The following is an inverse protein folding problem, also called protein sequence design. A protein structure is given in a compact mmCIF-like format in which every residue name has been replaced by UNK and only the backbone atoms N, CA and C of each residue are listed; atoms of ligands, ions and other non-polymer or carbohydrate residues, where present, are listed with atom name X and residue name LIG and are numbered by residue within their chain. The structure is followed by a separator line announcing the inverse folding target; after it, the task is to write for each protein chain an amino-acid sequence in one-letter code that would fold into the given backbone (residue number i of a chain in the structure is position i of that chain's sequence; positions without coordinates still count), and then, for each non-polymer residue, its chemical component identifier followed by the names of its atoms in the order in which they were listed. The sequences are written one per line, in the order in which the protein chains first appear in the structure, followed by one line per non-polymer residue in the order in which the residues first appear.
data_IF_165295717627
#
_entry.id   IF_165295717627
#
_cell.length_a   1.000
_cell.length_b   1.000
_cell.length_c   1.000
_cell.angle_alpha   90.00
_cell.angle_beta   90.00
_cell.angle_gamma   90.00
#
_symmetry.space_group_name_H-M   'P 1'
#
loop_
_entity.id
_entity.type
_entity.pdbx_description
1 polymer ?
#
# COMPACT_ATOMS: atom_id res chain seq x y z
N UNK A 1 40.89 -3.39 -19.42
CA UNK A 1 39.99 -4.38 -19.15
C UNK A 1 38.97 -3.83 -18.37
N UNK A 2 37.62 -3.61 -18.80
CA UNK A 2 36.29 -3.26 -18.02
C UNK A 2 36.37 -3.61 -16.89
N UNK A 3 36.55 -2.62 -15.88
CA UNK A 3 36.12 -2.51 -14.53
C UNK A 3 34.51 -2.94 -14.93
N UNK A 4 34.03 -4.18 -13.87
CA UNK A 4 32.78 -4.51 -14.17
C UNK A 4 32.02 -3.27 -12.69
N UNK A 5 31.41 -1.79 -13.25
CA UNK A 5 30.82 -1.18 -11.84
C UNK A 5 29.89 -2.06 -11.60
N UNK A 6 30.20 -2.91 -10.14
CA UNK A 6 28.98 -3.64 -9.45
C UNK A 6 28.65 -2.30 -8.92
N UNK A 7 27.15 -1.49 -9.22
CA UNK A 7 26.76 -0.64 -8.28
C UNK A 7 26.96 -1.15 -6.96
N UNK A 8 27.86 -0.53 -6.33
CA UNK A 8 27.26 -0.14 -4.65
C UNK A 8 25.87 -0.29 -4.70
N UNK A 9 25.64 -0.86 -3.48
CA UNK A 9 24.17 -0.41 -2.43
C UNK A 9 23.30 -0.93 -2.88
N UNK A 10 22.81 -1.56 -3.76
CA UNK A 10 21.06 -1.84 -3.76
C UNK A 10 20.71 -3.12 -2.59
N UNK A 11 20.89 -2.01 -1.20
CA UNK A 11 20.17 -2.12 -0.10
C UNK A 11 18.75 -2.21 -0.19
N UNK A 12 17.94 -3.60 -0.81
CA UNK A 12 16.41 -3.48 -1.32
C UNK A 12 16.49 -2.90 -2.42
N UNK A 13 15.73 -3.31 -3.62
CA UNK A 13 14.81 -2.15 -4.53
C UNK A 13 14.12 -1.16 -3.66
N UNK A 14 14.47 0.19 -3.84
CA UNK A 14 13.32 1.13 -3.70
C UNK A 14 12.37 0.61 -3.41
N UNK A 15 10.64 0.49 -2.86
CA UNK A 15 9.35 -0.27 -2.73
C UNK A 15 8.56 0.98 -3.41
N UNK A 16 8.69 0.29 -4.85
CA UNK A 16 7.51 0.93 -5.54
C UNK A 16 5.81 1.02 -5.01
N UNK A 17 5.75 1.88 -4.57
CA UNK A 17 4.92 2.73 -4.16
C UNK A 17 3.55 2.98 -4.95
N UNK A 18 3.49 3.25 -6.49
CA UNK A 18 2.75 3.44 -6.86
C UNK A 18 2.32 1.93 -8.01
N UNK A 19 3.06 0.89 -7.87
CA UNK A 19 2.47 -0.32 -8.36
C UNK A 19 0.67 -0.85 -7.61
N UNK A 20 0.23 -1.58 -8.60
CA UNK A 20 -1.31 -1.94 -8.38
C UNK A 20 -0.64 -2.80 -6.95
N UNK A 21 -1.91 -2.98 -6.49
CA UNK A 21 -1.58 -4.36 -5.90
C UNK A 21 -3.29 -3.87 -4.87
N UNK A 22 -3.46 -5.58 -4.84
CA UNK A 22 -5.05 -5.83 -4.39
C UNK A 22 -5.09 -6.12 -2.77
N UNK A 23 -5.93 -5.68 -2.69
CA UNK A 23 -6.15 -6.00 -1.07
C UNK A 23 -7.51 -6.42 -0.81
N UNK A 24 -7.60 -7.54 -0.38
CA UNK A 24 -8.49 -9.03 -0.01
C UNK A 24 -9.08 -9.16 1.35
N UNK A 25 -10.28 -9.67 1.18
CA UNK A 25 -10.65 -9.58 2.58
C UNK A 25 -11.16 -8.07 3.55
N UNK A 26 -11.88 -7.11 2.73
CA UNK A 26 -12.06 -6.23 3.14
C UNK A 26 -13.30 -5.67 3.21
N UNK A 27 -14.14 -5.25 4.27
CA UNK A 27 -15.96 -5.17 4.34
C UNK A 27 -16.22 -3.66 3.80
N UNK A 28 -16.49 -3.62 2.59
CA UNK A 28 -17.15 -2.81 1.51
C UNK A 28 -18.84 -2.87 1.87
N UNK A 29 -19.49 -1.97 2.87
CA UNK A 29 -20.46 -2.23 3.37
C UNK A 29 -21.11 -3.41 2.36
N UNK A 30 -21.69 -4.38 1.77
CA UNK A 30 -22.52 -5.14 1.09
C UNK A 30 -21.69 -6.69 0.94
N UNK A 31 -20.04 -6.30 0.72
CA UNK A 31 -19.76 -7.48 0.25
C UNK A 31 -17.99 -7.28 -0.13
N UNK A 32 -17.20 -8.71 0.13
CA UNK A 32 -15.68 -8.87 0.50
C UNK A 32 -14.90 -9.04 -1.02
N UNK A 33 -14.69 -7.84 -1.49
CA UNK A 33 -14.28 -7.61 -3.00
C UNK A 33 -13.07 -7.17 -2.95
N UNK A 34 -12.23 -7.60 -3.85
CA UNK A 34 -10.53 -7.31 -3.88
C UNK A 34 -10.69 -5.78 -4.19
N UNK A 35 -10.20 -4.82 -3.63
CA UNK A 35 -9.82 -3.71 -4.01
C UNK A 35 -8.53 -4.09 -4.78
N UNK A 36 -8.51 -3.35 -5.86
CA UNK A 36 -7.22 -3.18 -7.11
C UNK A 36 -6.70 -1.52 -6.80
N UNK A 37 -5.55 -1.26 -6.02
CA UNK A 37 -5.38 0.51 -6.28
C UNK A 37 -4.03 0.37 -6.06
N UNK A 38 -3.15 1.17 -5.87
CA UNK A 38 -1.47 1.50 -5.57
C UNK A 38 -1.26 1.01 -4.77
N UNK A 39 -0.20 0.29 -4.35
CA UNK A 39 0.25 -0.76 -3.04
C UNK A 39 0.33 1.00 -1.93
N UNK A 40 0.47 1.67 -2.31
CA UNK A 40 0.34 3.00 -0.93
C UNK A 40 -1.06 3.16 -0.51
N UNK A 41 -1.70 3.06 -1.68
CA UNK A 41 -3.20 3.17 -1.50
C UNK A 41 -4.10 1.86 -0.94
N UNK A 42 -3.74 1.00 -0.95
CA UNK A 42 -4.18 -0.66 -0.80
C UNK A 42 -3.41 -0.45 1.38
N UNK A 43 -1.76 -0.18 0.91
CA UNK A 43 -1.75 -0.25 2.43
C UNK A 43 -2.50 0.99 3.80
N UNK A 44 -2.80 2.32 2.89
CA UNK A 44 -3.39 2.58 3.75
C UNK A 44 -4.82 2.46 4.01
N UNK A 45 -5.64 1.77 2.89
CA UNK A 45 -6.87 1.18 3.07
C UNK A 45 -7.21 0.36 4.24
N UNK A 46 -5.93 -0.06 4.34
CA UNK A 46 -5.91 -1.64 5.46
C UNK A 46 -5.63 -0.90 6.96
N UNK A 47 -4.75 0.51 6.80
CA UNK A 47 -4.27 1.27 7.86
C UNK A 47 -6.17 1.56 8.64
N UNK A 48 -7.21 1.65 7.35
CA UNK A 48 -8.60 2.02 8.06
C UNK A 48 -9.39 1.42 8.16
N UNK A 49 -9.00 0.15 8.08
CA UNK A 49 -10.27 -0.93 8.75
C UNK A 49 -9.72 -1.51 10.06
N UNK A 50 -11.26 -2.00 10.60
CA UNK A 50 -11.18 -2.42 11.77
C UNK A 50 -9.59 -3.71 12.32
N UNK A 51 -9.38 -3.63 13.68
CA UNK A 51 -8.46 -4.42 14.23
C UNK A 51 -8.44 -6.16 13.64
N UNK A 52 -9.91 -6.40 13.63
CA UNK A 52 -10.42 -8.02 12.96
C UNK A 52 -9.80 -7.82 11.55
N UNK A 53 -10.59 -7.38 10.72
CA UNK A 53 -10.67 -6.90 9.76
C UNK A 53 -8.91 -6.73 9.27
N UNK A 54 -8.16 -6.32 9.64
CA UNK A 54 -6.71 -5.85 9.36
C UNK A 54 -5.82 -7.32 9.38
N UNK A 55 -6.60 -8.06 10.77
CA UNK A 55 -5.88 -9.68 10.75
C UNK A 55 -5.97 -10.36 9.45
N UNK A 56 -7.29 -10.40 9.21
CA UNK A 56 -8.20 -11.50 7.74
C UNK A 56 -7.61 -10.74 6.37
N UNK A 57 -7.25 -9.34 6.40
CA UNK A 57 -7.00 -8.96 5.19
C UNK A 57 -5.48 -9.04 4.74
N UNK A 58 -5.25 -9.76 3.26
CA UNK A 58 -4.43 -9.80 2.15
C UNK A 58 -3.95 -8.82 1.52
N UNK A 59 -2.90 -8.99 1.51
CA UNK A 59 -2.62 -7.96 0.37
C UNK A 59 -1.34 -8.59 -0.32
N UNK A 60 -2.01 -8.46 -1.54
CA UNK A 60 -1.63 -8.89 -3.11
C UNK A 60 -0.45 -8.11 -3.77
N UNK A 61 0.72 -7.64 -3.97
CA UNK A 61 1.24 -6.56 -4.97
C UNK A 61 0.92 -7.35 -6.49
N UNK A 62 0.90 -6.30 -7.69
CA UNK A 62 1.29 -6.66 -8.82
C UNK A 62 2.84 -7.89 -8.89
N UNK A 63 3.71 -7.23 -7.99
CA UNK A 63 5.46 -7.78 -8.40
C UNK A 63 5.84 -8.20 -6.99
N UNK A 64 6.27 -9.36 -6.47
CA UNK A 64 6.83 -9.55 -5.25
C UNK A 64 7.39 -8.27 -4.66
N UNK A 65 7.17 -8.02 -3.29
CA UNK A 65 8.06 -6.37 -2.71
C UNK A 65 9.30 -7.71 -1.87
N UNK A 66 10.15 -7.21 -2.44
CA UNK A 66 11.88 -7.14 -1.87
C UNK A 66 11.66 -6.50 -0.28
N UNK A 67 11.71 -7.04 0.64
CA UNK A 67 12.10 -6.48 2.02
C UNK A 67 12.69 -7.33 2.62
N UNK A 68 13.85 -6.38 3.10
CA UNK A 68 14.91 -7.01 3.68
C UNK A 68 15.46 -8.10 2.76
N UNK A 69 15.49 -8.44 2.48
CA UNK A 69 16.18 -9.30 0.86
C UNK A 69 15.22 -10.38 0.33
N UNK A 70 13.61 -10.65 1.10
CA UNK A 70 12.81 -11.48 0.99
C UNK A 70 11.79 -11.12 0.11
N UNK A 71 11.45 -11.69 -0.79
CA UNK A 71 10.45 -11.98 -2.18
C UNK A 71 9.48 -12.01 -1.10
N UNK A 72 8.51 -10.82 -0.66
CA UNK A 72 7.57 -11.49 -0.44
C UNK A 72 5.98 -10.76 -1.57
N UNK A 73 5.39 -11.88 -2.06
CA UNK A 73 4.41 -11.86 -2.96
C UNK A 73 3.08 -12.33 -2.47
N UNK A 74 2.96 -11.87 -0.93
CA UNK A 74 1.95 -11.58 -0.29
C UNK A 74 1.73 -11.02 0.92
N UNK A 75 1.68 -10.68 1.58
CA UNK A 75 1.27 -9.43 2.93
C UNK A 75 0.18 -10.16 3.96
N UNK A 76 -0.01 -10.38 4.69
CA UNK A 76 -0.75 -10.18 5.46
C UNK A 76 -0.66 -9.57 7.29
N UNK A 77 -1.82 -8.92 7.59
CA UNK A 77 -1.50 -8.69 9.11
C UNK A 77 -0.27 -7.53 9.36
N UNK A 78 0.20 -8.08 10.17
CA UNK A 78 2.10 -7.68 10.63
C UNK A 78 2.51 -7.30 9.35
N UNK A 79 2.88 -8.03 8.54
CA UNK A 79 3.71 -7.80 7.43
C UNK A 79 3.08 -6.46 6.48
N UNK A 80 1.69 -6.15 6.55
CA UNK A 80 1.28 -4.81 6.19
C UNK A 80 1.80 -4.10 7.32
N UNK A 81 1.45 -4.04 8.53
CA UNK A 81 1.74 -3.17 9.64
C UNK A 81 3.09 -2.65 9.40
N UNK A 82 4.11 -3.58 9.13
CA UNK A 82 5.62 -3.57 8.63
C UNK A 82 5.77 -2.27 7.64
N UNK A 83 5.32 -2.66 6.59
CA UNK A 83 5.17 -2.21 5.68
C UNK A 83 4.56 -0.39 5.61
N UNK A 84 3.53 -0.48 6.52
CA UNK A 84 2.75 0.69 6.94
C UNK A 84 4.04 1.69 7.24
N UNK A 85 4.85 1.17 8.44
CA UNK A 85 5.71 1.75 8.96
C UNK A 85 7.21 2.58 8.27
N UNK A 86 6.94 1.87 6.90
CA UNK A 86 7.66 2.08 5.61
C UNK A 86 7.16 3.24 4.84
N UNK A 87 5.78 3.38 4.66
CA UNK A 87 5.09 4.03 3.82
C UNK A 87 5.70 6.02 4.09
N UNK A 88 6.06 6.47 2.94
CA UNK A 88 6.80 7.43 2.89
C UNK A 88 5.74 8.14 2.83
N UNK A 89 5.77 9.77 3.97
CA UNK A 89 4.78 10.79 4.24
C UNK A 89 3.97 11.10 3.10
N UNK A 90 4.37 11.22 1.55
CA UNK A 90 4.38 12.04 0.28
C UNK A 90 2.90 11.14 0.02
N UNK A 91 3.12 9.74 -0.26
CA UNK A 91 2.59 9.07 -0.60
C UNK A 91 1.21 8.96 0.71
N UNK A 92 1.53 8.93 1.75
CA UNK A 92 0.52 9.28 2.84
C UNK A 92 -0.63 10.60 2.61
N UNK A 93 0.26 11.84 2.20
CA UNK A 93 -0.49 12.33 1.94
C UNK A 93 -1.13 12.79 0.72
N UNK A 94 -0.69 11.88 -0.76
CA UNK A 94 -1.53 11.95 -1.97
C UNK A 94 -2.73 11.08 -1.81
N UNK A 95 -3.53 10.32 -0.71
CA UNK A 95 -4.41 9.41 -0.58
C UNK A 95 -5.49 10.63 0.27
N UNK A 96 -5.02 11.55 0.79
CA UNK A 96 -5.42 12.52 1.46
C UNK A 96 -6.07 13.88 0.98
N UNK A 97 -5.51 13.80 -0.41
CA UNK A 97 -5.60 15.05 -1.06
C UNK A 97 -7.30 14.88 -2.43
N UNK A 98 -7.84 13.86 -2.13
CA UNK A 98 -9.48 14.33 -2.39
C UNK A 98 -10.39 14.90 -1.77
N UNK A 99 -9.87 15.69 -2.30
CA UNK A 99 -10.89 17.39 -2.13
C UNK A 99 -12.56 16.61 -1.21
N UNK A 100 -12.69 17.59 0.14
CA UNK A 100 -14.32 17.19 0.57
C UNK A 100 -14.65 18.13 -0.76
N UNK A 101 -15.86 17.48 -1.35
CA UNK A 101 -16.78 18.21 -2.15
C UNK A 101 -16.97 19.54 -1.56
N UNK A 102 -16.76 20.69 -1.63
CA UNK A 102 -16.96 22.44 -1.07
C UNK A 102 -19.02 21.95 -1.78
N UNK A 103 -19.60 21.25 -1.09
CA UNK A 103 -20.42 21.51 -1.14
C UNK A 103 -21.45 23.07 -0.29
N UNK A 104 -22.07 23.95 -1.63
CA UNK A 104 -21.91 25.12 -1.15
C UNK A 104 -22.94 25.47 -0.21
N UNK A 105 -23.19 25.86 1.03
CA UNK A 105 -23.99 26.91 1.33
C UNK A 105 -24.09 27.51 0.42
N UNK A 106 -25.65 28.41 0.59
CA UNK A 106 -26.11 29.41 0.12
C UNK A 106 -27.20 29.72 -1.07
N UNK A 107 -28.68 29.40 -1.10
CA UNK A 107 -29.67 30.58 -1.64
C UNK A 107 -30.80 30.41 -0.66
N UNK A 108 -31.69 30.96 -0.46
CA UNK A 108 -32.01 32.27 -1.19
C UNK A 108 -31.52 33.64 -0.79
#
# INVERSE_FOLDING_TARGET
MTEANWGDGALSPEIDWRMSAALENVPRGDSDLAEVTSLAGAVIAWLELDPTHRALALLTPERALVVDGQSLPKLSGEAIAALAERLPAEQARARGKRTPARERQGEP
#
